data_IF_533229216226
#
_entry.id   IF_533229216226
#
_cell.length_a   1.000
_cell.length_b   1.000
_cell.length_c   1.000
_cell.angle_alpha   90.00
_cell.angle_beta   90.00
_cell.angle_gamma   90.00
#
_symmetry.space_group_name_H-M   'P 1'
#
loop_
_entity.id
_entity.type
_entity.pdbx_description
1 polymer ?
#
# COMPACT_ATOMS: atom_id res chain seq x y z
N UNK A 1 -27.14 32.94 61.15
CA UNK A 1 -27.51 32.06 60.53
C UNK A 1 -26.52 32.71 59.19
N UNK A 2 -25.24 31.76 58.62
CA UNK A 2 -24.67 31.58 57.61
C UNK A 2 -25.35 31.07 56.73
N UNK A 3 -25.78 31.49 55.78
CA UNK A 3 -26.27 30.95 54.43
C UNK A 3 -24.79 30.61 53.64
N UNK A 4 -24.31 28.88 53.60
CA UNK A 4 -23.41 28.49 52.65
C UNK A 4 -23.77 28.05 50.95
N UNK A 5 -23.60 29.04 50.24
CA UNK A 5 -24.00 28.91 49.10
C UNK A 5 -23.35 28.44 48.31
N UNK A 6 -23.39 26.72 48.34
CA UNK A 6 -22.29 26.04 47.31
C UNK A 6 -22.55 25.89 45.67
N UNK A 7 -22.25 26.51 45.51
CA UNK A 7 -21.36 26.97 43.36
C UNK A 7 -21.00 25.24 43.21
N UNK A 8 -21.94 24.97 42.09
CA UNK A 8 -21.99 23.50 41.72
C UNK A 8 -21.43 23.98 39.85
N UNK A 9 -19.97 23.58 40.10
CA UNK A 9 -19.37 24.31 38.71
C UNK A 9 -19.42 22.96 37.58
N UNK A 10 -20.20 22.57 36.77
CA UNK A 10 -20.67 21.89 35.92
C UNK A 10 -19.51 21.91 35.24
N UNK A 11 -18.37 20.97 35.25
CA UNK A 11 -17.14 20.49 33.91
C UNK A 11 -17.82 20.13 32.71
N UNK A 12 -17.90 20.73 31.64
CA UNK A 12 -18.36 20.37 30.09
C UNK A 12 -16.89 20.02 29.61
N UNK A 13 -17.08 18.30 29.55
CA UNK A 13 -16.10 17.48 28.89
C UNK A 13 -16.17 17.72 26.99
N UNK A 14 -15.96 18.43 26.56
CA UNK A 14 -15.70 19.05 24.68
C UNK A 14 -15.17 17.28 24.58
N UNK A 15 -15.85 16.33 24.27
CA UNK A 15 -15.38 15.06 23.52
C UNK A 15 -15.18 15.91 21.67
N UNK A 16 -13.84 16.59 21.36
CA UNK A 16 -13.73 16.00 19.76
C UNK A 16 -13.83 14.86 19.27
N UNK A 17 -14.58 15.48 18.04
CA UNK A 17 -14.88 13.60 17.28
C UNK A 17 -13.78 14.03 16.29
N UNK A 18 -12.95 13.86 15.95
CA UNK A 18 -11.81 13.73 14.88
C UNK A 18 -12.58 13.22 14.20
N UNK A 19 -12.66 13.47 12.87
CA UNK A 19 -13.59 13.12 11.52
C UNK A 19 -12.42 12.44 10.78
N UNK A 20 -12.77 11.16 10.24
CA UNK A 20 -11.74 10.36 10.05
C UNK A 20 -11.37 10.66 8.04
N UNK A 21 -10.50 11.11 7.65
CA UNK A 21 -10.66 11.62 6.18
C UNK A 21 -9.99 10.49 5.42
N UNK A 22 -11.04 9.92 4.29
CA UNK A 22 -10.72 8.77 3.50
C UNK A 22 -10.28 9.28 2.11
N UNK A 23 -8.93 8.80 1.70
CA UNK A 23 -8.31 9.32 0.86
C UNK A 23 -8.41 8.03 -0.63
N UNK A 24 -8.27 8.15 -2.16
CA UNK A 24 -8.08 7.43 -2.88
C UNK A 24 -7.33 7.36 -3.77
N UNK A 25 -6.46 6.40 -4.08
CA UNK A 25 -5.50 6.43 -5.30
C UNK A 25 -6.08 7.17 -6.83
N UNK A 26 -5.64 8.13 -7.21
CA UNK A 26 -5.83 8.91 -8.68
C UNK A 26 -5.12 7.97 -9.60
N UNK A 27 -6.35 7.22 -10.11
CA UNK A 27 -5.59 5.99 -11.22
C UNK A 27 -4.42 6.83 -12.46
N UNK A 28 -4.86 7.59 -12.72
CA UNK A 28 -3.81 7.99 -13.62
C UNK A 28 -2.91 8.50 -13.20
N UNK A 29 -2.81 8.80 -11.99
CA UNK A 29 -1.20 9.56 -11.46
C UNK A 29 -0.68 8.52 -10.31
N UNK A 30 -1.32 7.03 -10.58
CA UNK A 30 -0.81 5.78 -9.41
C UNK A 30 -0.08 4.89 -10.18
N UNK A 31 1.22 3.98 -9.58
CA UNK A 31 1.84 3.18 -10.35
C UNK A 31 1.83 2.31 -9.36
N UNK A 32 2.05 1.19 -9.47
CA UNK A 32 2.50 -0.10 -9.24
C UNK A 32 3.22 -1.05 -9.99
N UNK A 33 4.64 -1.17 -9.40
CA UNK A 33 5.45 -1.79 -10.33
C UNK A 33 6.61 -2.71 -9.12
N UNK A 34 7.13 -3.53 -9.92
CA UNK A 34 7.93 -4.98 -9.50
C UNK A 34 9.30 -5.11 -10.13
N UNK A 35 10.10 -5.62 -9.26
CA UNK A 35 11.23 -6.06 -10.37
C UNK A 35 11.80 -7.22 -9.74
N UNK A 36 12.78 -8.39 -10.59
CA UNK A 36 12.74 -8.92 -10.12
C UNK A 36 14.61 -9.23 -10.79
N UNK A 37 15.81 -10.10 -10.39
CA UNK A 37 16.52 -10.56 -11.38
C UNK A 37 16.79 -11.97 -11.75
N UNK A 38 16.77 -11.49 -12.99
CA UNK A 38 16.81 -12.88 -14.10
C UNK A 38 18.36 -13.44 -14.60
N UNK A 39 18.40 -14.86 -14.45
CA UNK A 39 19.70 -15.52 -14.30
C UNK A 39 20.86 -14.69 -13.47
N UNK A 40 20.40 -13.92 -12.85
CA UNK A 40 21.73 -13.34 -11.84
C UNK A 40 22.06 -11.93 -12.63
N UNK A 41 21.96 -11.94 -14.15
CA UNK A 41 22.32 -10.92 -14.72
C UNK A 41 21.48 -9.66 -15.73
N UNK A 42 20.43 -9.61 -15.68
CA UNK A 42 19.82 -8.61 -15.93
C UNK A 42 17.90 -8.48 -14.98
N UNK A 43 17.85 -7.27 -14.90
CA UNK A 43 16.20 -6.82 -14.13
C UNK A 43 15.16 -6.81 -15.03
N UNK A 44 14.09 -7.95 -14.43
CA UNK A 44 12.98 -7.86 -15.20
C UNK A 44 11.74 -7.23 -14.71
N UNK A 45 11.43 -5.86 -15.18
CA UNK A 45 10.35 -5.26 -14.34
C UNK A 45 9.08 -5.45 -14.81
N UNK A 46 7.90 -5.05 -13.99
CA UNK A 46 6.77 -5.50 -14.63
C UNK A 46 5.81 -4.39 -13.70
N UNK A 47 4.57 -4.15 -14.16
CA UNK A 47 3.34 -3.14 -13.38
C UNK A 47 1.67 -4.27 -13.44
N UNK A 48 1.46 -4.10 -11.97
CA UNK A 48 -0.42 -4.13 -12.01
C UNK A 48 -0.93 -2.78 -12.74
N UNK A 49 -1.62 -3.02 -13.43
CA UNK A 49 -2.17 -1.90 -14.31
C UNK A 49 -3.86 -1.27 -13.32
N UNK A 50 -4.02 -2.26 -12.99
CA UNK A 50 -5.71 -2.61 -12.15
C UNK A 50 -5.21 -2.69 -10.64
N UNK A 51 -5.59 -1.54 -9.90
CA UNK A 51 -5.34 -1.41 -8.51
C UNK A 51 -6.15 -0.54 -7.85
N UNK A 52 -6.79 -0.64 -6.56
CA UNK A 52 -6.53 0.56 -5.85
C UNK A 52 -6.38 0.65 -4.49
N UNK A 53 -5.74 2.28 -4.16
CA UNK A 53 -5.31 1.53 -2.34
C UNK A 53 -6.47 2.98 -1.88
N UNK A 54 -7.20 2.41 -0.85
CA UNK A 54 -7.67 3.65 0.04
C UNK A 54 -6.75 3.57 1.40
N UNK A 55 -6.15 5.22 1.49
CA UNK A 55 -5.49 5.65 3.00
C UNK A 55 -6.73 6.57 3.95
N UNK A 56 -7.18 6.16 5.05
CA UNK A 56 -8.25 6.41 6.21
C UNK A 56 -6.96 7.33 7.11
N UNK A 57 -7.19 8.53 7.03
CA UNK A 57 -6.22 8.94 8.15
C UNK A 57 -7.70 10.52 8.80
N UNK A 58 -7.16 10.29 10.37
CA UNK A 58 -7.64 11.67 11.11
C UNK A 58 -6.51 12.75 11.04
N UNK A 59 -5.18 12.81 11.36
CA UNK A 59 -4.34 13.41 11.09
C UNK A 59 -3.69 13.77 9.73
N UNK A 60 -3.39 15.63 9.88
CA UNK A 60 -2.78 15.95 8.55
C UNK A 60 -1.56 15.16 8.03
N UNK A 61 -0.59 14.93 9.15
CA UNK A 61 0.66 14.51 8.93
C UNK A 61 0.59 13.13 8.55
N UNK A 62 -0.66 12.63 8.70
CA UNK A 62 -0.75 10.83 8.17
C UNK A 62 -0.30 10.00 8.86
N UNK A 63 0.43 10.60 10.05
CA UNK A 63 0.89 9.58 11.13
C UNK A 63 -0.06 8.27 12.13
N UNK A 64 -1.25 8.54 11.64
CA UNK A 64 -2.30 7.40 12.15
C UNK A 64 -2.73 7.07 11.11
N UNK A 65 -2.32 7.07 9.69
CA UNK A 65 -3.04 6.62 8.33
C UNK A 65 -2.78 4.83 8.44
N UNK A 66 -3.95 4.47 8.15
CA UNK A 66 -4.64 3.04 7.45
C UNK A 66 -4.60 2.71 5.81
N UNK A 67 -3.66 1.78 5.43
CA UNK A 67 -3.81 1.27 4.18
C UNK A 67 -4.78 0.56 3.59
N UNK A 68 -5.06 0.29 2.85
CA UNK A 68 -5.78 -0.68 2.02
C UNK A 68 -5.68 -0.91 1.03
N UNK A 69 -5.26 -1.83 0.68
CA UNK A 69 -4.80 -2.04 -1.20
C UNK A 69 -5.63 -3.34 -1.57
N UNK A 70 -5.93 -3.26 -3.03
CA UNK A 70 -6.17 -4.00 -3.71
C UNK A 70 -6.19 -4.42 -5.36
N UNK A 71 -5.20 -5.32 -6.16
CA UNK A 71 -4.95 -5.93 -7.13
C UNK A 71 -5.32 -6.54 -7.93
N UNK A 72 -5.91 -6.43 -9.32
CA UNK A 72 -6.12 -7.68 -9.72
C UNK A 72 -4.68 -7.80 -10.58
N UNK A 73 -4.69 -9.73 -10.63
CA UNK A 73 -3.80 -9.83 -10.58
C UNK A 73 -3.54 -10.64 -12.45
N UNK A 74 -4.70 -10.42 -12.88
CA UNK A 74 -4.76 -10.50 -15.05
C UNK A 74 -4.36 -9.01 -15.09
N UNK A 75 -4.15 -7.79 -14.29
CA UNK A 75 -3.23 -6.30 -14.76
C UNK A 75 -2.08 -6.75 -14.89
N UNK A 76 -1.38 -8.03 -14.87
CA UNK A 76 0.13 -8.01 -14.98
C UNK A 76 0.66 -7.64 -16.48
N UNK A 77 1.51 -6.96 -16.29
CA UNK A 77 1.98 -6.01 -17.40
C UNK A 77 3.83 -6.20 -17.29
N UNK A 78 4.17 -6.96 -18.29
CA UNK A 78 5.80 -6.78 -18.19
C UNK A 78 6.09 -6.80 -19.49
N UNK A 79 5.45 -5.98 -20.75
CA UNK A 79 5.60 -5.63 -22.19
C UNK A 79 6.09 -6.61 -22.84
N UNK A 80 5.63 -8.11 -21.98
CA UNK A 80 5.92 -9.26 -23.00
C UNK A 80 4.94 -10.46 -22.76
N UNK A 81 3.86 -10.29 -23.77
CA UNK A 81 2.26 -11.17 -24.05
C UNK A 81 2.82 -12.52 -23.26
N UNK A 82 3.90 -13.63 -23.92
CA UNK A 82 4.01 -14.52 -23.39
C UNK A 82 4.23 -14.90 -21.94
N UNK A 83 5.13 -13.99 -21.57
CA UNK A 83 5.37 -14.11 -20.15
C UNK A 83 4.65 -13.62 -18.88
N UNK A 84 3.49 -12.72 -19.61
CA UNK A 84 2.25 -11.73 -18.79
C UNK A 84 1.59 -13.23 -18.64
N UNK A 85 1.18 -13.93 -19.94
CA UNK A 85 0.54 -15.57 -19.70
C UNK A 85 0.75 -16.40 -18.94
N UNK A 86 2.15 -16.76 -18.77
CA UNK A 86 3.13 -17.54 -17.91
C UNK A 86 2.75 -16.96 -16.60
N UNK A 87 3.41 -15.80 -16.09
CA UNK A 87 2.95 -15.34 -14.53
C UNK A 87 1.08 -15.73 -14.35
N UNK A 88 0.36 -15.09 -14.85
CA UNK A 88 -1.43 -15.38 -14.73
C UNK A 88 -1.48 -16.82 -14.64
N UNK A 89 -0.48 -18.12 -14.73
CA UNK A 89 -0.62 -19.49 -15.00
C UNK A 89 -0.25 -20.49 -13.38
N UNK A 90 -1.12 -21.76 -13.23
CA UNK A 90 -0.83 -22.06 -12.14
C UNK A 90 0.71 -22.32 -11.63
N UNK A 91 1.96 -21.85 -12.49
CA UNK A 91 3.57 -22.02 -11.90
C UNK A 91 3.52 -20.73 -11.16
N UNK A 92 2.91 -20.07 -11.45
CA UNK A 92 2.99 -18.54 -10.60
C UNK A 92 1.99 -18.16 -10.23
N UNK A 93 1.25 -17.24 -10.28
CA UNK A 93 0.26 -16.29 -9.34
C UNK A 93 -1.23 -17.11 -9.36
N UNK A 94 -1.61 -18.00 -10.63
CA UNK A 94 -2.59 -18.47 -10.31
C UNK A 94 -3.85 -18.12 -10.35
N UNK A 95 -3.72 -17.10 -11.34
CA UNK A 95 -4.94 -16.01 -11.75
C UNK A 95 -6.27 -16.11 -11.51
N UNK A 96 -6.65 -17.79 -12.12
CA UNK A 96 -8.23 -18.19 -12.10
C UNK A 96 -8.35 -18.63 -10.91
N UNK A 97 -7.61 -19.04 -9.72
CA UNK A 97 -8.06 -19.57 -8.27
C UNK A 97 -7.31 -17.99 -6.99
N UNK A 98 -6.84 -17.57 -7.35
CA UNK A 98 -6.01 -16.08 -7.28
C UNK A 98 -6.41 -15.17 -7.86
N UNK A 99 -7.50 -14.47 -8.02
CA UNK A 99 -7.45 -13.33 -8.72
C UNK A 99 -6.85 -11.73 -8.28
N UNK A 100 -6.82 -11.60 -7.05
CA UNK A 100 -6.47 -10.80 -6.56
C UNK A 100 -5.10 -10.83 -5.54
N UNK A 101 -4.49 -9.56 -5.46
CA UNK A 101 -3.52 -9.33 -4.09
C UNK A 101 -3.87 -8.46 -3.78
N UNK A 102 -4.48 -9.10 -2.29
CA UNK A 102 -4.34 -7.71 -0.96
C UNK A 102 -3.46 -7.26 0.28
N UNK A 103 -3.85 -6.38 0.33
CA UNK A 103 -2.34 -5.76 1.80
C UNK A 103 -3.68 -4.72 2.32
N UNK A 104 -3.46 -5.28 3.64
CA UNK A 104 -4.06 -4.47 4.72
C UNK A 104 -3.21 -3.93 5.92
N UNK A 105 -2.87 -2.76 6.25
CA UNK A 105 -1.95 -1.91 7.11
C UNK A 105 -2.61 -2.34 8.51
N UNK A 106 -1.13 -2.81 9.31
CA UNK A 106 -1.40 -3.14 10.78
C UNK A 106 -0.82 -2.50 11.91
N UNK A 107 0.55 -1.75 11.15
CA UNK A 107 1.31 -0.20 11.86
C UNK A 107 1.28 0.48 10.89
N UNK A 108 1.76 1.47 11.21
CA UNK A 108 2.46 2.66 10.93
C UNK A 108 3.87 3.30 12.16
N UNK A 109 4.46 3.13 11.73
CA UNK A 109 5.66 3.72 12.82
C UNK A 109 6.81 4.40 12.03
N UNK A 110 6.77 6.11 12.68
CA UNK A 110 7.40 7.02 12.00
C UNK A 110 8.97 6.69 12.15
N UNK A 111 9.81 6.83 10.83
CA UNK A 111 11.38 6.38 10.64
C UNK A 111 11.81 7.54 10.40
N UNK A 112 11.96 8.66 10.48
CA UNK A 112 12.58 10.02 10.64
C UNK A 112 11.49 11.38 9.67
N UNK A 113 11.70 12.32 8.80
CA UNK A 113 10.93 12.80 8.65
C UNK A 113 10.40 12.55 7.19
N UNK A 114 8.30 12.72 7.64
CA UNK A 114 7.94 12.04 6.80
C UNK A 114 7.96 10.93 5.92
N UNK A 115 8.65 10.16 6.50
CA UNK A 115 9.21 8.98 6.50
C UNK A 115 8.77 7.63 7.44
N UNK A 116 8.02 6.98 6.98
CA UNK A 116 7.76 5.66 8.22
C UNK A 116 7.83 4.32 7.07
N UNK A 117 7.66 2.84 8.58
CA UNK A 117 7.86 2.00 8.38
C UNK A 117 5.92 1.29 8.31
N UNK A 118 5.63 1.27 7.05
CA UNK A 118 4.14 0.41 7.42
C UNK A 118 4.37 -0.99 7.30
N UNK A 119 3.58 -1.59 8.36
CA UNK A 119 3.56 -2.90 8.15
C UNK A 119 2.20 -3.21 8.13
N UNK A 120 1.98 -4.96 7.50
CA UNK A 120 0.48 -5.16 7.24
C UNK A 120 0.83 -6.74 6.85
N UNK A 121 -0.70 -6.93 6.63
CA UNK A 121 -0.42 -8.36 6.09
C UNK A 121 -0.79 -8.20 4.63
N UNK A 122 -0.32 -8.87 3.78
CA UNK A 122 -0.26 -9.05 2.45
C UNK A 122 -0.47 -10.48 1.92
N UNK A 123 -1.15 -10.36 1.01
CA UNK A 123 -1.87 -11.75 0.45
C UNK A 123 -1.54 -11.67 -1.20
N UNK A 124 -1.06 -12.68 -1.35
CA UNK A 124 -0.91 -13.32 -2.60
C UNK A 124 -0.82 -14.83 -2.54
N UNK A 125 -1.72 -15.16 -3.63
CA UNK A 125 -1.85 -16.56 -4.49
C UNK A 125 -2.28 -17.62 -3.10
N UNK A 126 -3.35 -17.12 -2.24
CA UNK A 126 -3.80 -17.67 -1.18
C UNK A 126 -3.02 -17.40 -0.35
N UNK A 127 -2.15 -16.97 -0.03
CA UNK A 127 -0.54 -17.35 1.08
C UNK A 127 -0.67 -15.34 1.73
N UNK A 128 -0.97 -15.45 3.03
CA UNK A 128 -1.33 -14.21 3.90
C UNK A 128 0.38 -14.13 4.97
N UNK A 129 0.53 -13.19 4.85
CA UNK A 129 2.22 -12.80 5.38
C UNK A 129 2.26 -11.50 5.90
N UNK A 130 3.06 -11.01 6.93
CA UNK A 130 3.15 -10.03 7.12
C UNK A 130 4.41 -9.21 6.51
N UNK A 131 4.47 -8.22 5.93
CA UNK A 131 5.39 -7.35 5.51
C UNK A 131 5.79 -6.30 5.99
N UNK A 132 6.79 -5.59 5.84
CA UNK A 132 6.96 -3.96 6.44
C UNK A 132 7.76 -3.37 5.55
N UNK A 133 7.31 -2.71 4.68
CA UNK A 133 7.80 -1.61 3.77
C UNK A 133 8.33 -0.16 4.24
N UNK A 134 8.68 0.82 3.22
CA UNK A 134 9.43 2.05 3.55
C UNK A 134 8.26 2.96 2.81
N UNK A 135 7.79 3.74 3.78
CA UNK A 135 6.85 4.82 3.04
C UNK A 135 7.14 5.85 3.06
N UNK A 136 6.68 6.89 1.67
CA UNK A 136 7.67 8.23 2.35
C UNK A 136 6.01 9.22 1.85
N UNK A 137 6.01 9.67 2.72
CA UNK A 137 4.57 10.61 2.54
C UNK A 137 5.05 12.08 1.59
N UNK A 138 4.97 12.72 0.68
CA UNK A 138 5.75 13.48 -0.02
C UNK A 138 5.09 14.92 0.50
N UNK A 139 3.84 15.26 0.94
CA UNK A 139 2.85 16.46 1.52
C UNK A 139 1.46 15.86 1.08
N UNK A 140 0.62 17.58 1.10
CA UNK A 140 -0.56 17.63 0.43
C UNK A 140 -0.45 19.10 0.09
N UNK A 141 -1.00 19.24 -1.55
CA UNK A 141 -1.11 20.02 -1.59
C UNK A 141 -2.98 20.25 -2.61
N UNK A 142 -3.35 21.71 -2.71
CA UNK A 142 -4.14 21.46 -3.20
C UNK A 142 -4.66 21.28 -4.96
N UNK A 143 -5.38 20.67 -5.73
CA UNK A 143 -4.75 20.63 -6.87
C UNK A 143 -5.37 21.71 -7.76
N UNK A 144 -4.67 22.74 -8.60
CA UNK A 144 -5.01 24.05 -9.05
C UNK A 144 -6.54 23.97 -10.08
N UNK A 145 -6.64 22.42 -10.92
CA UNK A 145 -7.72 22.28 -11.41
C UNK A 145 -8.94 21.71 -10.95
N UNK A 146 -8.80 20.85 -10.08
CA UNK A 146 -9.76 20.38 -9.27
C UNK A 146 -10.48 21.04 -8.35
N UNK A 147 -9.31 21.80 -7.51
CA UNK A 147 -9.84 22.10 -6.32
C UNK A 147 -9.97 20.86 -5.14
N UNK A 148 -9.22 19.83 -5.92
CA UNK A 148 -9.54 19.27 -4.25
C UNK A 148 -7.93 18.75 -3.49
N UNK A 149 -7.73 18.54 -1.97
CA UNK A 149 -6.37 18.24 -1.55
C UNK A 149 -6.02 17.05 -2.16
N UNK A 150 -4.59 16.80 -2.73
CA UNK A 150 -4.32 15.78 -3.50
C UNK A 150 -2.81 15.56 -2.12
N UNK A 151 -2.54 14.28 -1.78
CA UNK A 151 -1.90 13.74 -0.87
C UNK A 151 -0.74 13.35 -1.96
N UNK A 152 0.64 13.07 -1.83
CA UNK A 152 1.20 12.08 -2.44
C UNK A 152 2.19 11.37 -1.61
N UNK A 153 2.09 9.81 -2.09
CA UNK A 153 3.06 8.96 -1.32
C UNK A 153 3.77 7.80 -1.97
N UNK A 154 4.64 7.78 -1.76
CA UNK A 154 5.92 6.37 -2.36
C UNK A 154 6.24 5.47 -1.34
N UNK A 155 5.78 4.04 -1.79
CA UNK A 155 6.43 2.82 -0.89
C UNK A 155 7.28 2.07 -1.83
N UNK A 156 8.23 1.83 -0.87
CA UNK A 156 9.74 0.55 -1.36
C UNK A 156 9.73 -0.28 -0.60
N UNK A 157 10.09 -1.29 -0.98
CA UNK A 157 10.19 -2.86 0.02
C UNK A 157 10.36 -3.87 -1.08
N UNK A 158 10.91 -4.73 -0.62
CA UNK A 158 11.31 -6.19 -0.70
C UNK A 158 10.37 -7.64 -0.19
N UNK A 159 9.96 -7.82 -0.92
CA UNK A 159 9.01 -9.34 -0.60
C UNK A 159 9.74 -10.28 -1.46
N UNK A 160 9.56 -11.78 -0.67
CA UNK A 160 10.21 -13.12 -1.31
C UNK A 160 9.25 -13.75 -1.44
N UNK A 161 9.25 -14.23 -3.19
CA UNK A 161 8.65 -14.88 -3.80
C UNK A 161 7.52 -15.85 -3.15
N UNK A 162 8.64 -17.02 -2.93
CA UNK A 162 8.83 -17.84 -2.34
C UNK A 162 7.90 -18.58 -0.74
N UNK A 163 7.70 -16.98 -0.03
CA UNK A 163 6.95 -16.90 0.90
C UNK A 163 5.32 -17.31 0.44
N UNK A 164 4.93 -17.12 -0.67
CA UNK A 164 3.53 -16.86 -1.19
C UNK A 164 3.32 -18.23 -2.31
N UNK A 165 4.25 -18.83 -2.65
CA UNK A 165 4.51 -20.12 -3.06
C UNK A 165 4.13 -19.63 -4.62
N UNK A 166 5.07 -18.55 -4.90
CA UNK A 166 5.07 -18.09 -6.31
C UNK A 166 5.92 -18.13 -7.10
N UNK A 167 6.08 -19.41 -8.11
CA UNK A 167 7.09 -19.62 -9.19
C UNK A 167 8.15 -20.54 -8.60
N UNK A 168 7.61 -21.52 -7.56
CA UNK A 168 8.54 -22.31 -7.08
C UNK A 168 9.65 -23.02 -7.96
N UNK A 169 9.23 -23.30 -9.19
CA UNK A 169 10.15 -23.92 -10.12
C UNK A 169 11.15 -23.44 -10.79
N UNK A 170 11.15 -22.51 -10.55
CA UNK A 170 12.17 -21.30 -11.28
C UNK A 170 13.03 -20.98 -10.23
N UNK A 171 13.63 -21.54 -9.11
CA UNK A 171 14.63 -21.19 -8.27
C UNK A 171 15.86 -20.60 -8.81
N UNK A 172 16.36 -19.12 -7.76
CA UNK A 172 17.55 -18.54 -8.16
C UNK A 172 18.65 -20.05 -8.39
N UNK A 173 19.33 -19.79 -10.26
CA UNK A 173 19.60 -18.07 -10.73
C UNK A 173 18.72 -17.90 -11.46
N UNK A 174 17.64 -18.46 -11.90
CA UNK A 174 16.74 -18.32 -13.04
C UNK A 174 15.78 -16.95 -12.76
N UNK A 175 15.04 -17.12 -11.72
CA UNK A 175 14.98 -15.79 -11.27
C UNK A 175 15.03 -15.93 -9.44
N UNK A 176 15.20 -14.35 -9.26
CA UNK A 176 15.47 -14.44 -7.44
C UNK A 176 14.52 -14.63 -6.74
N UNK A 177 14.87 -15.03 -5.82
CA UNK A 177 13.43 -14.93 -4.88
C UNK A 177 13.40 -13.83 -4.42
N UNK A 178 14.22 -12.36 -4.03
CA UNK A 178 13.49 -11.39 -3.70
C UNK A 178 13.14 -10.80 -5.21
N UNK A 179 12.15 -9.74 -4.82
CA UNK A 179 10.96 -9.42 -5.73
C UNK A 179 11.25 -7.93 -4.89
N UNK A 180 11.35 -6.89 -5.74
CA UNK A 180 11.91 -5.12 -5.24
C UNK A 180 10.53 -4.62 -5.56
N UNK A 181 9.60 -4.12 -4.83
CA UNK A 181 8.18 -3.01 -4.86
C UNK A 181 8.52 -2.07 -4.78
N UNK A 182 7.51 -1.41 -5.35
CA UNK A 182 7.81 0.26 -6.10
C UNK A 182 6.04 1.01 -6.20
N UNK A 183 5.37 1.36 -5.22
CA UNK A 183 4.05 1.93 -5.62
C UNK A 183 4.31 3.29 -5.60
N UNK A 184 4.13 4.06 -6.63
CA UNK A 184 4.10 5.39 -6.30
C UNK A 184 2.35 6.28 -6.59
N UNK A 185 1.85 7.26 -5.81
CA UNK A 185 0.43 8.05 -6.31
C UNK A 185 0.54 9.15 -4.99
N UNK A 186 -1.03 9.93 -6.05
CA UNK A 186 -1.53 10.82 -5.93
C UNK A 186 -2.85 10.16 -5.26
N UNK A 187 -2.88 11.08 -4.17
CA UNK A 187 -4.32 10.34 -3.52
C UNK A 187 -5.04 11.73 -3.07
N UNK A 188 -6.69 11.40 -3.73
CA UNK A 188 -7.73 12.23 -3.35
C UNK A 188 -8.59 12.14 -2.35
N UNK A 189 -9.02 13.52 -1.86
CA UNK A 189 -10.30 13.11 -0.68
C UNK A 189 -11.66 13.23 -1.81
#
# INVERSE_FOLDING_TARGET
MKKLTIILSAVFVLTAFTTVNSWKNDKPHSQLSFEVTHLGVSDVSGTFNDFDVTVNAAKPDFSDAKFEFIANVSSIDTRVEARDKHLKSADFFDAEKHPQMTFKSTSLTQNGKDKYKLTGDLTMHGITKPVTMDLLYRGTVENPMSKKQTAGFQLTGVVKRSDFGIGEKFAAPFISDEVRIKADGEFVQ
#
